data_IF_109069253957
#
_entry.id   IF_109069253957
#
_cell.length_a   1.000
_cell.length_b   1.000
_cell.length_c   1.000
_cell.angle_alpha   90.00
_cell.angle_beta   90.00
_cell.angle_gamma   90.00
#
_symmetry.space_group_name_H-M   'P 1'
#
loop_
_entity.id
_entity.type
_entity.pdbx_description
1 polymer ?
#
# COMPACT_ATOMS: atom_id res chain seq x y z
N UNK A 1 -6.63 34.65 23.19
CA UNK A 1 -5.63 33.05 23.17
C UNK A 1 -6.30 31.98 23.83
N UNK A 2 -6.92 32.36 25.21
CA UNK A 2 -7.40 30.76 25.28
C UNK A 2 -8.82 29.65 24.72
N UNK A 3 -9.23 30.84 23.66
CA UNK A 3 -10.63 30.43 23.05
C UNK A 3 -9.68 29.96 21.77
N UNK A 4 -9.01 30.43 21.06
CA UNK A 4 -8.11 29.89 20.15
C UNK A 4 -7.11 28.50 20.58
N UNK A 5 -6.25 28.57 21.54
CA UNK A 5 -5.78 26.95 21.91
C UNK A 5 -6.82 26.22 22.32
N UNK A 6 -8.18 26.34 22.73
CA UNK A 6 -9.08 25.08 22.72
C UNK A 6 -9.74 24.52 21.13
N UNK A 7 -9.50 26.01 20.34
CA UNK A 7 -10.20 25.07 18.87
C UNK A 7 -8.95 24.55 18.69
N UNK A 8 -7.69 24.74 18.63
CA UNK A 8 -6.49 23.64 18.38
C UNK A 8 -6.73 22.81 18.62
N UNK A 9 -6.75 22.60 20.08
CA UNK A 9 -7.29 21.29 20.96
C UNK A 9 -8.14 20.47 20.23
N UNK A 10 -9.17 20.94 20.23
CA UNK A 10 -10.02 20.20 19.80
C UNK A 10 -10.28 19.65 18.26
N UNK A 11 -8.89 20.37 17.47
CA UNK A 11 -8.90 19.89 16.10
C UNK A 11 -8.23 18.43 15.81
N UNK A 12 -7.11 18.71 17.18
CA UNK A 12 -6.09 17.81 17.26
C UNK A 12 -6.32 16.48 17.78
N UNK A 13 -8.13 16.64 18.76
CA UNK A 13 -8.23 15.37 19.15
C UNK A 13 -8.72 14.73 18.50
N UNK A 14 -9.28 14.72 17.27
CA UNK A 14 -9.62 13.79 16.76
C UNK A 14 -8.69 13.35 15.51
N UNK A 15 -8.79 11.82 15.86
CA UNK A 15 -7.66 10.88 14.75
C UNK A 15 -7.23 11.03 13.64
N UNK A 16 -8.45 11.63 12.82
CA UNK A 16 -8.09 11.84 10.80
C UNK A 16 -6.76 13.57 11.30
N UNK A 17 -7.51 13.99 11.85
CA UNK A 17 -6.61 15.59 12.02
C UNK A 17 -5.35 15.75 12.50
N UNK A 18 -5.08 14.98 13.81
CA UNK A 18 -3.86 14.16 14.04
C UNK A 18 -2.98 13.53 12.95
N UNK A 19 -3.42 12.61 12.20
CA UNK A 19 -3.00 11.95 11.26
C UNK A 19 -2.64 13.13 10.12
N UNK A 20 -2.89 13.79 10.01
CA UNK A 20 -3.25 14.37 8.47
C UNK A 20 -1.90 15.79 9.05
N UNK A 21 -1.94 16.47 10.20
CA UNK A 21 -0.67 17.30 10.76
C UNK A 21 0.43 16.69 10.55
N UNK A 22 0.79 15.35 11.75
CA UNK A 22 1.77 14.77 11.77
C UNK A 22 2.34 14.17 10.58
N UNK A 23 1.39 13.40 9.85
CA UNK A 23 1.95 12.78 8.26
C UNK A 23 2.70 13.84 7.57
N UNK A 24 2.03 15.05 7.34
CA UNK A 24 2.81 16.11 6.85
C UNK A 24 3.82 16.96 7.34
N UNK A 25 3.99 17.10 8.74
CA UNK A 25 5.05 17.55 9.42
C UNK A 25 6.13 16.77 8.77
N UNK A 26 6.32 15.17 9.99
CA UNK A 26 7.13 14.05 9.22
C UNK A 26 7.96 14.15 7.98
N UNK A 27 6.57 13.87 7.13
CA UNK A 27 6.68 13.81 5.88
C UNK A 27 7.63 14.58 5.00
N UNK A 28 7.24 15.91 5.05
CA UNK A 28 8.19 16.96 4.64
C UNK A 28 9.66 16.77 4.94
N UNK A 29 9.38 16.85 6.36
CA UNK A 29 11.35 16.68 7.11
C UNK A 29 12.08 15.60 6.25
N UNK A 30 10.95 14.27 6.65
CA UNK A 30 11.67 13.24 5.57
C UNK A 30 11.97 13.50 4.19
N UNK A 31 10.76 13.89 3.57
CA UNK A 31 11.13 14.29 2.28
C UNK A 31 12.34 15.14 1.72
N UNK A 32 12.86 15.89 2.26
CA UNK A 32 13.79 16.93 2.35
C UNK A 32 14.80 16.63 2.91
N UNK A 33 15.18 15.91 4.12
CA UNK A 33 16.00 15.44 4.98
C UNK A 33 16.76 14.15 4.70
N UNK A 34 16.10 13.24 4.28
CA UNK A 34 16.57 11.92 3.73
C UNK A 34 17.42 12.04 2.48
N UNK A 35 18.36 11.46 2.31
CA UNK A 35 19.15 11.43 1.26
C UNK A 35 18.43 11.02 -0.13
N UNK A 36 18.00 12.09 -1.13
CA UNK A 36 18.03 11.32 -2.17
C UNK A 36 18.14 9.81 -3.00
N UNK A 37 17.02 9.14 -3.15
CA UNK A 37 17.63 7.87 -3.43
C UNK A 37 18.10 6.77 -2.71
N UNK A 38 18.01 7.30 -1.15
CA UNK A 38 18.90 5.97 -0.20
C UNK A 38 17.34 5.01 -0.20
N UNK A 39 16.06 5.57 -0.35
CA UNK A 39 14.83 4.85 0.41
C UNK A 39 15.25 3.61 -0.69
N UNK A 40 15.07 2.23 -0.02
CA UNK A 40 14.78 0.82 -0.93
C UNK A 40 14.25 0.95 -1.98
N UNK A 41 15.25 0.64 -3.67
CA UNK A 41 14.50 0.60 -4.53
C UNK A 41 14.36 1.96 -4.91
N UNK A 42 14.48 3.22 -4.58
CA UNK A 42 13.75 4.64 -4.78
C UNK A 42 14.57 4.61 -6.15
N UNK A 43 15.45 4.34 -6.60
CA UNK A 43 16.20 4.35 -7.76
C UNK A 43 15.57 4.20 -9.21
N UNK A 44 14.91 3.18 -8.63
CA UNK A 44 13.93 1.89 -9.75
C UNK A 44 12.80 3.05 -9.91
N UNK A 45 12.03 3.13 -8.67
CA UNK A 45 10.90 3.90 -8.83
C UNK A 45 11.07 5.28 -9.30
N UNK A 46 12.40 5.77 -9.14
CA UNK A 46 12.80 6.98 -9.66
C UNK A 46 12.82 7.28 -11.39
N UNK A 47 12.87 6.36 -12.29
CA UNK A 47 13.13 6.08 -13.29
C UNK A 47 11.68 5.68 -14.01
N UNK A 48 11.09 5.04 -13.37
CA UNK A 48 9.49 4.37 -13.79
C UNK A 48 8.65 5.31 -13.90
N UNK A 49 8.84 5.92 -12.70
CA UNK A 49 7.72 7.65 -12.66
C UNK A 49 8.23 8.60 -13.68
N UNK A 50 9.34 8.79 -13.86
CA UNK A 50 10.30 9.79 -14.99
C UNK A 50 9.11 9.41 -16.20
N UNK A 51 9.92 7.65 -16.70
CA UNK A 51 9.08 7.44 -17.99
C UNK A 51 7.87 7.67 -18.08
N UNK A 52 7.04 7.76 -17.25
CA UNK A 52 5.73 7.93 -17.14
C UNK A 52 4.97 9.13 -17.16
N UNK A 53 6.14 10.17 -16.28
CA UNK A 53 5.73 11.68 -16.32
C UNK A 53 6.46 12.19 -17.77
N UNK A 54 7.01 11.11 -18.61
CA UNK A 54 7.51 11.81 -20.51
C UNK A 54 6.19 10.86 -21.09
N UNK A 55 5.02 10.41 -20.85
CA UNK A 55 3.52 9.47 -21.55
C UNK A 55 4.35 8.30 -21.96
N UNK A 56 5.70 7.59 -21.50
CA UNK A 56 6.13 6.41 -22.14
C UNK A 56 5.42 5.59 -21.09
N UNK A 57 4.95 4.23 -21.13
CA UNK A 57 4.29 2.99 -20.69
C UNK A 57 4.64 2.15 -20.94
N UNK A 58 6.16 1.36 -21.73
CA UNK A 58 6.70 0.62 -22.03
C UNK A 58 7.17 0.48 -20.98
N UNK A 59 7.22 -1.13 -20.89
CA UNK A 59 8.04 -2.12 -19.74
C UNK A 59 9.13 -2.67 -19.99
N UNK A 60 9.53 -3.09 -21.50
CA UNK A 60 10.68 -3.93 -21.99
C UNK A 60 11.46 -3.26 -22.32
N UNK A 61 11.45 -1.52 -22.99
CA UNK A 61 13.10 -1.15 -22.84
C UNK A 61 12.29 0.20 -22.92
N UNK A 62 13.19 0.95 -22.36
CA UNK A 62 13.10 2.20 -21.85
C UNK A 62 13.46 3.18 -22.19
N UNK A 63 13.41 4.66 -22.62
CA UNK A 63 13.84 5.86 -22.81
C UNK A 63 14.55 6.67 -21.76
N UNK A 64 15.21 7.14 -20.97
CA UNK A 64 15.59 8.23 -20.25
C UNK A 64 17.00 9.21 -20.63
N UNK A 65 16.28 10.08 -20.60
CA UNK A 65 17.51 11.21 -20.54
C UNK A 65 18.54 10.55 -19.62
N UNK A 66 19.85 10.86 -20.56
CA UNK A 66 21.68 10.01 -19.97
C UNK A 66 21.57 10.85 -18.44
N UNK A 67 21.38 12.25 -17.92
CA UNK A 67 21.56 12.22 -16.88
C UNK A 67 20.71 11.92 -15.56
N UNK A 68 19.10 11.24 -16.14
CA UNK A 68 18.79 10.67 -15.35
C UNK A 68 19.07 9.27 -15.17
N UNK A 69 19.13 8.51 -15.57
CA UNK A 69 20.05 7.46 -16.09
C UNK A 69 20.73 7.31 -15.15
N UNK A 70 22.22 8.40 -15.21
CA UNK A 70 23.32 8.69 -15.00
C UNK A 70 22.83 8.96 -12.89
N UNK A 71 21.92 9.45 -12.63
CA UNK A 71 21.01 9.56 -11.63
C UNK A 71 21.24 8.76 -10.40
N UNK A 72 19.93 8.24 -11.10
CA UNK A 72 19.90 6.61 -10.41
C UNK A 72 20.95 5.85 -10.34
N UNK A 73 21.72 5.77 -11.06
CA UNK A 73 22.55 4.56 -11.27
C UNK A 73 23.65 5.22 -10.11
N UNK A 74 23.81 6.16 -9.79
CA UNK A 74 24.66 6.69 -8.94
C UNK A 74 24.92 6.45 -7.60
N UNK A 75 23.49 6.17 -7.10
CA UNK A 75 23.47 5.16 -5.83
C UNK A 75 24.17 3.92 -5.53
N UNK A 76 24.55 3.42 -6.23
CA UNK A 76 25.44 2.07 -6.28
C UNK A 76 27.02 2.54 -6.49
N UNK A 77 27.27 3.69 -6.22
CA UNK A 77 28.87 3.98 -6.48
C UNK A 77 28.39 5.19 -5.15
N UNK A 78 27.55 5.04 -3.85
CA UNK A 78 27.44 5.85 -2.94
C UNK A 78 26.96 7.31 -2.99
N UNK A 79 27.00 7.94 -3.74
CA UNK A 79 26.47 8.83 -4.39
C UNK A 79 25.30 9.52 -4.20
N UNK A 80 24.68 10.09 -3.33
CA UNK A 80 23.32 10.44 -2.20
C UNK A 80 22.56 11.66 -2.57
N UNK A 81 24.05 12.50 -2.81
CA UNK A 81 23.63 13.85 -2.08
C UNK A 81 22.85 14.74 -3.03
N UNK A 82 21.90 15.45 -3.00
CA UNK A 82 20.83 16.31 -3.95
C UNK A 82 21.49 16.88 -4.97
N UNK A 83 21.41 16.57 -6.15
CA UNK A 83 21.82 17.48 -7.03
C UNK A 83 21.18 18.26 -7.65
N UNK A 84 20.65 19.63 -7.45
CA UNK A 84 19.21 20.95 -8.29
C UNK A 84 20.32 21.66 -9.27
N UNK A 85 21.78 21.36 -9.49
CA UNK A 85 22.36 21.96 -10.45
C UNK A 85 22.57 21.25 -11.51
N UNK A 86 22.05 20.66 -11.63
CA UNK A 86 22.00 19.09 -12.78
C UNK A 86 20.88 19.41 -13.42
N UNK A 87 20.82 20.16 -14.38
CA UNK A 87 19.61 20.35 -15.33
C UNK A 87 19.06 19.35 -16.07
N UNK A 88 18.34 18.53 -16.94
CA UNK A 88 17.63 17.65 -17.53
C UNK A 88 17.59 18.06 -18.98
N UNK A 89 18.38 17.87 -20.18
CA UNK A 89 18.32 17.55 -21.67
C UNK A 89 17.40 16.45 -21.54
N UNK A 90 16.08 16.86 -22.10
CA UNK A 90 15.28 15.50 -22.46
C UNK A 90 15.68 15.09 -23.90
N UNK A 91 16.47 15.94 -25.12
CA UNK A 91 16.74 15.57 -25.86
C UNK A 91 18.13 14.63 -26.13
N UNK A 92 19.16 14.59 -24.94
CA UNK A 92 20.18 13.77 -24.82
C UNK A 92 19.86 12.05 -23.95
N UNK A 93 19.32 11.26 -24.66
CA UNK A 93 18.46 10.16 -24.32
C UNK A 93 19.64 8.82 -24.56
N UNK A 94 18.90 8.10 -23.64
CA UNK A 94 19.39 7.01 -23.50
C UNK A 94 18.37 5.68 -23.39
N UNK A 95 18.65 4.83 -24.31
CA UNK A 95 17.77 3.32 -24.25
C UNK A 95 17.97 2.27 -23.90
N UNK A 96 17.64 1.69 -22.92
CA UNK A 96 18.14 0.81 -22.25
C UNK A 96 16.65 -0.55 -21.38
N UNK A 97 17.57 -1.29 -21.28
CA UNK A 97 16.66 -2.13 -20.06
C UNK A 97 15.86 -1.33 -19.37
N UNK A 98 14.19 -1.65 -18.95
CA UNK A 98 13.30 -1.11 -18.35
C UNK A 98 13.85 -0.95 -16.56
N UNK A 99 13.52 -0.48 -15.70
CA UNK A 99 13.40 -0.65 -14.08
C UNK A 99 12.76 -1.97 -14.10
N UNK A 100 13.36 -2.31 -13.30
CA UNK A 100 12.30 -3.59 -12.35
C UNK A 100 10.78 -3.37 -11.90
N UNK A 101 11.28 -1.75 -11.85
CA UNK A 101 9.86 -1.45 -11.34
C UNK A 101 8.57 -1.02 -12.41
N UNK A 102 9.14 -1.19 -13.65
CA UNK A 102 7.92 -1.42 -14.31
C UNK A 102 7.17 -2.52 -14.59
N UNK A 103 7.59 -3.84 -13.48
CA UNK A 103 6.70 -5.04 -13.45
C UNK A 103 5.81 -4.36 -12.56
N UNK A 104 5.42 -3.19 -12.00
CA UNK A 104 3.84 -2.67 -11.50
C UNK A 104 3.40 -1.59 -12.61
N UNK A 105 2.00 -2.04 -11.84
CA UNK A 105 1.16 -0.96 -12.72
C UNK A 105 0.80 0.40 -12.91
N UNK A 106 1.18 1.44 -14.09
CA UNK A 106 1.39 2.42 -13.85
C UNK A 106 1.24 3.20 -12.78
N UNK A 107 -0.33 3.15 -12.66
CA UNK A 107 -1.18 3.42 -11.49
C UNK A 107 -0.41 3.77 -10.26
N UNK A 108 0.63 2.46 -9.78
CA UNK A 108 1.20 2.69 -8.24
C UNK A 108 2.34 3.68 -8.12
N UNK A 109 2.54 4.26 -9.57
CA UNK A 109 3.43 5.66 -9.63
C UNK A 109 2.74 6.90 -9.84
N UNK A 110 1.43 6.75 -10.05
CA UNK A 110 0.62 8.06 -10.44
C UNK A 110 1.20 9.26 -9.46
N UNK A 111 1.04 9.48 -8.03
CA UNK A 111 1.36 10.55 -7.31
C UNK A 111 2.93 11.38 -7.53
N UNK A 112 3.84 9.83 -8.00
CA UNK A 112 5.43 10.80 -8.17
C UNK A 112 5.37 11.05 -9.58
N UNK A 113 4.85 10.44 -10.64
CA UNK A 113 4.90 10.93 -11.77
C UNK A 113 4.37 12.00 -11.87
N UNK A 114 2.93 12.61 -11.33
CA UNK A 114 2.48 13.69 -11.64
C UNK A 114 3.72 14.80 -10.79
N UNK A 115 3.88 14.74 -9.23
CA UNK A 115 5.27 15.77 -8.95
C UNK A 115 6.06 15.45 -10.33
N UNK A 116 6.86 14.50 -10.49
CA UNK A 116 7.84 14.59 -11.72
C UNK A 116 7.69 15.21 -13.11
N UNK A 117 5.95 15.31 -12.85
CA UNK A 117 5.59 16.25 -14.67
C UNK A 117 5.36 17.20 -14.04
N UNK A 118 5.16 17.94 -13.14
CA UNK A 118 4.84 19.44 -12.54
C UNK A 118 6.37 19.64 -12.62
N UNK A 119 6.99 18.97 -11.95
CA UNK A 119 8.77 19.52 -11.95
C UNK A 119 9.43 19.75 -13.40
N UNK A 120 9.15 19.04 -13.73
CA UNK A 120 9.67 19.04 -15.66
C UNK A 120 8.97 20.35 -16.54
N UNK A 121 7.76 20.75 -15.74
CA UNK A 121 6.91 22.35 -16.33
C UNK A 121 8.09 23.75 -16.29
N UNK A 122 8.71 23.66 -15.28
CA UNK A 122 9.76 24.62 -14.81
C UNK A 122 11.60 23.93 -14.57
N UNK A 123 12.19 24.50 -15.56
CA UNK A 123 13.62 24.33 -15.84
C UNK A 123 14.11 23.17 -15.30
N UNK A 124 13.51 21.57 -15.29
CA UNK A 124 13.90 20.66 -14.33
C UNK A 124 15.35 20.04 -14.05
N UNK A 125 15.43 19.97 -12.83
CA UNK A 125 16.68 19.27 -12.22
C UNK A 125 16.67 17.92 -11.84
N UNK A 126 17.99 16.99 -11.82
CA UNK A 126 17.51 15.68 -11.13
C UNK A 126 17.00 16.01 -9.85
N UNK A 127 17.31 16.81 -8.62
CA UNK A 127 16.61 17.16 -7.82
C UNK A 127 15.71 17.40 -7.28
N UNK A 128 14.88 18.54 -8.19
CA UNK A 128 13.75 18.99 -8.00
C UNK A 128 12.55 17.89 -8.12
N UNK A 129 13.07 17.09 -9.57
CA UNK A 129 12.16 16.28 -9.91
C UNK A 129 11.94 15.03 -9.22
N UNK A 130 12.94 14.28 -8.11
CA UNK A 130 12.89 13.51 -6.79
C UNK A 130 11.94 14.43 -5.88
N UNK A 131 12.41 15.29 -5.65
CA UNK A 131 11.55 16.25 -4.15
C UNK A 131 10.57 16.13 -4.70
N UNK A 132 10.10 17.11 -5.70
CA UNK A 132 8.75 17.16 -6.26
C UNK A 132 7.83 15.54 -6.33
N UNK A 133 8.73 14.39 -6.60
CA UNK A 133 7.76 13.16 -7.07
C UNK A 133 7.93 12.57 -5.69
N UNK A 134 8.63 12.86 -4.52
CA UNK A 134 8.57 12.72 -2.76
C UNK A 134 7.03 13.05 -2.51
N UNK A 135 7.44 14.85 -2.54
CA UNK A 135 6.19 15.88 -2.26
C UNK A 135 4.64 15.06 -2.60
N UNK A 136 4.61 14.83 -4.06
CA UNK A 136 3.35 14.44 -4.29
C UNK A 136 3.07 12.81 -3.97
N UNK A 137 3.52 11.98 -3.56
CA UNK A 137 3.57 10.61 -3.24
C UNK A 137 3.16 11.02 -1.65
N UNK A 138 4.18 12.03 -0.88
CA UNK A 138 3.33 12.05 0.40
C UNK A 138 1.84 12.83 0.70
N UNK A 139 1.61 14.09 0.14
CA UNK A 139 0.29 14.19 -0.81
C UNK A 139 -0.65 13.33 -0.48
N UNK A 140 -0.56 12.98 -1.62
CA UNK A 140 -1.25 11.69 -1.73
C UNK A 140 -1.72 10.36 -0.78
N UNK A 141 -0.48 10.05 0.04
CA UNK A 141 -1.29 8.93 1.36
C UNK A 141 -1.73 9.76 1.85
N UNK A 142 -1.18 10.84 2.29
CA UNK A 142 -1.58 11.61 3.97
C UNK A 142 -3.38 12.02 3.60
N UNK A 143 -3.64 12.43 2.54
CA UNK A 143 -5.02 13.00 1.94
C UNK A 143 -5.72 11.28 1.92
N UNK A 144 -5.51 10.79 1.72
CA UNK A 144 -5.87 9.44 1.18
C UNK A 144 -6.12 8.49 2.49
N UNK A 145 -4.82 8.51 2.87
CA UNK A 145 -5.47 7.93 4.92
C UNK A 145 -6.31 8.66 5.21
N UNK A 146 -6.26 9.94 5.51
CA UNK A 146 -6.84 10.80 6.35
C UNK A 146 -8.17 10.71 5.70
N UNK A 147 -9.04 10.36 4.90
CA UNK A 147 -10.09 10.18 4.12
C UNK A 147 -10.50 8.81 4.70
N UNK A 148 -9.64 8.11 4.68
CA UNK A 148 -10.08 6.72 4.94
C UNK A 148 -10.28 6.51 6.43
N UNK A 149 -9.39 7.57 7.19
CA UNK A 149 -9.64 7.24 8.67
C UNK A 149 -10.98 8.02 9.29
N UNK A 150 -11.09 8.96 8.29
CA UNK A 150 -12.56 9.67 8.45
C UNK A 150 -13.65 8.97 8.17
N UNK A 151 -13.97 7.79 7.15
CA UNK A 151 -14.43 6.71 7.01
C UNK A 151 -14.97 5.44 8.12
N UNK A 152 -13.69 5.08 8.25
CA UNK A 152 -13.66 3.98 9.02
C UNK A 152 -14.84 4.54 10.04
N UNK A 153 -15.57 3.10 10.56
CA UNK A 153 -16.50 3.16 11.84
C UNK A 153 -15.61 2.93 13.23
N UNK A 154 -14.98 2.25 13.02
CA UNK A 154 -14.45 1.67 14.47
C UNK A 154 -12.47 1.37 13.76
N UNK A 155 -11.92 1.81 14.62
CA UNK A 155 -10.91 1.30 15.10
C UNK A 155 -9.94 2.80 14.56
N UNK A 156 -10.65 4.15 14.47
CA UNK A 156 -9.99 5.22 13.86
C UNK A 156 -8.57 5.30 14.94
N UNK A 157 -8.29 5.05 15.70
CA UNK A 157 -6.92 5.62 16.37
C UNK A 157 -5.65 4.45 15.68
N UNK A 158 -6.44 2.83 15.27
CA UNK A 158 -5.23 2.11 15.30
C UNK A 158 -5.02 2.33 13.80
N UNK A 159 -5.76 2.87 12.55
CA UNK A 159 -5.54 3.38 11.26
C UNK A 159 -4.47 4.66 11.72
N UNK A 160 -4.86 5.65 12.41
CA UNK A 160 -3.52 7.10 12.50
C UNK A 160 -2.64 6.25 13.35
N UNK A 161 -2.41 5.85 14.02
CA UNK A 161 -1.13 5.24 14.93
C UNK A 161 -0.25 4.32 13.78
N UNK A 162 -1.11 3.55 13.20
CA UNK A 162 -0.16 2.56 12.30
C UNK A 162 0.39 3.33 10.55
N UNK A 163 -1.04 4.65 10.40
CA UNK A 163 -0.36 5.54 8.94
C UNK A 163 1.18 6.16 9.61
N UNK A 164 1.16 6.57 11.24
CA UNK A 164 2.42 7.81 11.93
C UNK A 164 3.26 6.58 11.96
N UNK A 165 3.44 4.86 11.28
CA UNK A 165 4.76 4.47 12.27
C UNK A 165 6.06 5.22 11.14
N UNK A 166 6.91 5.22 11.91
CA UNK A 166 8.31 5.42 11.17
C UNK A 166 8.42 5.53 9.60
N UNK A 167 8.26 4.05 9.50
CA UNK A 167 8.32 3.86 7.90
C UNK A 167 7.44 3.43 6.90
N UNK A 168 6.40 3.69 7.77
CA UNK A 168 5.00 4.49 6.87
C UNK A 168 4.93 5.61 6.21
N UNK A 169 5.53 7.02 6.99
CA UNK A 169 6.19 7.91 6.58
C UNK A 169 7.04 8.07 5.99
N UNK A 170 8.12 7.03 6.04
CA UNK A 170 9.66 6.96 5.31
C UNK A 170 9.10 6.52 3.86
N UNK A 171 8.45 5.84 3.38
CA UNK A 171 8.13 5.36 2.33
C UNK A 171 7.24 6.41 1.74
N UNK A 172 6.12 6.87 2.29
CA UNK A 172 5.28 7.85 1.47
C UNK A 172 6.15 9.29 0.89
N UNK A 173 7.19 9.71 2.28
CA UNK A 173 8.05 10.51 1.63
C UNK A 173 9.48 10.04 0.43
N UNK A 174 9.24 8.95 -0.18
CA UNK A 174 9.59 8.49 -1.14
C UNK A 174 9.55 8.46 -2.57
N UNK A 175 10.00 7.95 -3.54
CA UNK A 175 9.43 7.50 -4.73
C UNK A 175 8.97 6.42 -4.58
N UNK A 176 9.14 5.39 -3.61
CA UNK A 176 8.07 4.31 -3.36
C UNK A 176 6.76 3.81 -4.05
N UNK A 177 6.09 3.15 -4.81
CA UNK A 177 5.18 2.35 -4.64
C UNK A 177 4.94 2.05 -3.79
N UNK A 178 4.76 2.00 -2.61
CA UNK A 178 4.59 1.23 -1.04
C UNK A 178 3.80 2.36 -0.74
N UNK A 179 3.84 3.70 -0.73
CA UNK A 179 2.65 4.79 -0.33
C UNK A 179 1.27 3.85 -0.86
N UNK A 180 1.37 3.85 -2.40
CA UNK A 180 0.01 3.87 -3.09
C UNK A 180 -0.41 2.38 -2.48
N UNK A 181 0.72 0.98 -2.06
CA UNK A 181 0.03 0.12 -1.75
C UNK A 181 -0.42 -0.09 -0.31
N UNK A 182 0.45 0.83 0.62
CA UNK A 182 -0.32 1.06 2.21
C UNK A 182 -2.04 1.59 1.91
N UNK A 183 -1.91 2.94 0.69
CA UNK A 183 -3.22 3.18 0.79
C UNK A 183 -4.08 2.29 0.30
N UNK A 184 -3.93 1.23 -0.62
CA UNK A 184 -4.75 0.14 -0.61
C UNK A 184 -5.01 -0.52 0.50
N UNK A 185 -4.17 -1.31 0.83
CA UNK A 185 -4.46 -2.14 2.54
C UNK A 185 -4.83 -1.09 3.40
N UNK A 186 -4.92 -0.09 3.48
CA UNK A 186 -5.91 0.72 4.57
C UNK A 186 -7.03 1.04 4.29
N UNK A 187 -7.36 0.85 2.76
CA UNK A 187 -8.77 0.97 2.18
C UNK A 187 -9.56 -0.40 1.81
N UNK A 188 -9.14 -0.89 1.84
CA UNK A 188 -9.30 -2.84 2.01
C UNK A 188 -9.71 -3.10 3.56
N UNK A 189 -9.04 -2.32 4.40
CA UNK A 189 -9.57 -3.35 5.38
C UNK A 189 -10.44 -2.33 6.43
N UNK A 190 -10.62 -1.00 5.83
CA UNK A 190 -11.60 -0.09 6.14
C UNK A 190 -13.13 -0.31 5.65
N UNK A 191 -12.67 -0.78 4.41
CA UNK A 191 -14.12 -1.57 3.64
C UNK A 191 -14.66 -2.75 4.35
N UNK A 192 -13.47 -3.65 4.81
CA UNK A 192 -13.87 -5.04 5.18
C UNK A 192 -15.04 -4.39 6.54
N UNK A 193 -14.04 -3.92 7.50
CA UNK A 193 -14.15 -3.39 8.87
C UNK A 193 -15.73 -2.75 9.09
N UNK A 194 -16.22 -1.62 8.26
CA UNK A 194 -17.68 -0.94 7.87
C UNK A 194 -18.55 -2.05 7.16
N UNK A 195 -18.15 -3.10 6.61
CA UNK A 195 -19.06 -4.10 6.02
C UNK A 195 -19.61 -4.88 7.24
N UNK A 196 -18.26 -5.09 7.68
CA UNK A 196 -18.66 -6.46 9.35
C UNK A 196 -19.78 -5.43 9.91
N UNK A 197 -19.16 -4.15 10.46
CA UNK A 197 -20.03 -3.24 11.38
C UNK A 197 -21.47 -2.62 10.62
N UNK A 198 -21.65 -3.06 9.51
CA UNK A 198 -23.15 -2.78 8.91
C UNK A 198 -24.65 -3.74 9.70
N UNK A 199 -25.43 -3.01 10.16
CA UNK A 199 -26.50 -3.61 10.13
C UNK A 199 -27.64 -3.61 8.92
N UNK A 200 -27.34 -2.62 8.18
CA UNK A 200 -28.25 -2.77 6.63
C UNK A 200 -27.41 -3.65 5.59
N UNK A 201 -28.29 -3.56 4.41
CA UNK A 201 -27.79 -4.32 3.49
C UNK A 201 -26.53 -3.85 2.58
N UNK A 202 -25.77 -4.56 1.81
CA UNK A 202 -24.91 -3.81 0.90
C UNK A 202 -25.64 -3.59 -0.31
N UNK A 203 -25.14 -2.00 -0.58
CA UNK A 203 -25.66 -0.87 -1.70
C UNK A 203 -24.76 -1.55 -2.52
N UNK A 204 -25.90 -1.19 -3.79
CA UNK A 204 -25.60 -1.60 -5.30
C UNK A 204 -24.00 -0.58 -5.12
N UNK A 205 -23.91 0.77 -4.31
CA UNK A 205 -22.57 1.60 -4.47
C UNK A 205 -21.18 0.76 -3.91
N UNK A 206 -21.98 0.26 -2.80
CA UNK A 206 -20.75 -1.08 -1.95
C UNK A 206 -20.38 -2.17 -2.75
N UNK A 207 -21.06 -2.89 -3.51
CA UNK A 207 -20.57 -4.25 -4.34
C UNK A 207 -19.72 -2.95 -5.69
N UNK A 208 -19.86 -2.13 -6.24
CA UNK A 208 -19.24 -2.00 -7.37
C UNK A 208 -18.02 -1.45 -7.06
N UNK A 209 -18.06 -0.72 -5.78
CA UNK A 209 -17.05 -0.36 -4.92
C UNK A 209 -15.73 -1.74 -4.73
N UNK A 210 -16.12 -2.47 -4.30
CA UNK A 210 -15.69 -3.65 -3.69
C UNK A 210 -15.19 -4.34 -4.91
N UNK A 211 -15.50 -4.42 -6.25
CA UNK A 211 -15.09 -4.94 -7.32
C UNK A 211 -14.12 -3.97 -7.93
N UNK A 212 -13.99 -2.64 -7.60
CA UNK A 212 -13.21 -1.65 -8.00
C UNK A 212 -12.21 -1.46 -7.22
N UNK A 213 -11.81 -1.91 -5.59
CA UNK A 213 -10.76 -2.25 -4.77
C UNK A 213 -10.34 -4.08 -5.19
N UNK A 214 -11.07 -5.04 -5.23
CA UNK A 214 -10.62 -5.84 -6.35
C UNK A 214 -9.69 -5.66 -7.29
N UNK A 215 -9.80 -4.82 -8.39
CA UNK A 215 -9.25 -5.04 -9.39
C UNK A 215 -7.98 -3.87 -8.98
N UNK A 216 -7.94 -2.47 -7.90
CA UNK A 216 -7.14 -1.93 -8.05
C UNK A 216 -6.29 -2.59 -6.56
N UNK A 217 -6.11 -3.72 -5.87
CA UNK A 217 -5.32 -4.45 -5.45
C UNK A 217 -4.81 -5.29 -6.22
N UNK A 218 -5.05 -5.93 -7.09
CA UNK A 218 -4.64 -6.90 -7.94
C UNK A 218 -3.83 -6.17 -8.89
N UNK A 219 -3.75 -4.35 -8.87
CA UNK A 219 -2.62 -4.10 -9.63
C UNK A 219 -1.55 -3.68 -9.19
N UNK A 220 -1.68 -3.56 -7.76
CA UNK A 220 -0.69 -3.40 -6.80
C UNK A 220 0.40 -4.81 -6.97
N UNK A 221 0.79 -5.38 -5.29
CA UNK A 221 1.89 -6.70 -5.72
C UNK A 221 0.53 -7.10 -5.52
N UNK A 222 0.86 -8.80 -6.53
CA UNK A 222 0.12 -9.79 -6.91
C UNK A 222 -0.38 -10.34 -5.52
N UNK A 223 0.12 -10.57 -4.18
CA UNK A 223 0.05 -11.45 -3.04
C UNK A 223 -0.95 -10.41 -2.22
N UNK A 224 -1.33 -9.23 -2.39
CA UNK A 224 -2.03 -8.31 -1.78
C UNK A 224 -3.51 -8.82 -2.30
N UNK A 225 -3.86 -9.51 -3.26
CA UNK A 225 -5.18 -10.00 -3.17
C UNK A 225 -5.57 -10.67 -2.17
N UNK A 226 -4.48 -11.42 -1.56
CA UNK A 226 -5.12 -12.37 -0.09
C UNK A 226 -5.85 -11.15 0.87
N UNK A 227 -5.95 -10.14 0.65
CA UNK A 227 -6.76 -9.07 1.88
C UNK A 227 -8.50 -9.34 1.44
N UNK A 228 -8.65 -9.85 0.16
CA UNK A 228 -9.67 -9.94 0.08
C UNK A 228 -10.62 -11.17 0.52
N UNK A 229 -9.64 -12.09 1.31
CA UNK A 229 -9.96 -13.33 2.15
C UNK A 229 -10.93 -12.85 3.13
N UNK A 230 -10.99 -12.21 4.35
CA UNK A 230 -11.77 -11.54 5.25
C UNK A 230 -13.11 -11.45 4.14
N UNK A 231 -13.57 -11.28 3.47
CA UNK A 231 -14.37 -10.90 2.67
C UNK A 231 -15.45 -12.17 2.56
N UNK A 232 -14.94 -13.08 2.20
CA UNK A 232 -15.27 -14.60 2.68
C UNK A 232 -16.83 -14.76 3.95
N UNK A 233 -15.65 -14.38 5.26
CA UNK A 233 -16.59 -14.43 6.33
C UNK A 233 -17.63 -13.37 5.94
N UNK A 234 -18.00 -12.48 5.57
CA UNK A 234 -19.28 -11.49 5.65
C UNK A 234 -20.60 -11.72 6.15
N UNK A 235 -21.33 -11.33 7.27
CA UNK A 235 -22.38 -11.66 7.42
C UNK A 235 -23.76 -11.93 6.30
N UNK A 236 -24.16 -13.25 6.17
CA UNK A 236 -25.35 -13.39 5.19
C UNK A 236 -26.27 -12.59 5.51
N UNK A 237 -26.57 -11.64 6.52
CA UNK A 237 -27.74 -10.62 6.70
C UNK A 237 -27.42 -9.55 5.82
N UNK A 238 -26.11 -9.26 5.13
CA UNK A 238 -25.71 -8.09 3.99
C UNK A 238 -26.55 -8.32 2.72
N UNK A 239 -27.19 -9.75 2.58
CA UNK A 239 -27.22 -10.37 1.18
C UNK A 239 -28.76 -10.58 1.47
N UNK A 240 -29.42 -10.39 2.76
CA UNK A 240 -30.69 -10.85 2.29
C UNK A 240 -31.77 -10.02 1.27
N UNK A 241 -32.63 -10.90 0.67
CA UNK A 241 -33.29 -9.83 -0.16
C UNK A 241 -34.05 -8.66 0.08
N UNK A 242 -34.43 -7.74 -0.90
CA UNK A 242 -35.28 -6.71 -0.59
C UNK A 242 -36.52 -6.98 -1.32
N UNK A 243 -37.61 -6.94 -0.30
CA UNK A 243 -38.89 -7.29 -1.14
C UNK A 243 -39.52 -5.44 -1.44
N UNK A 244 -38.40 -4.37 -1.50
CA UNK A 244 -38.92 -3.28 -2.03
C UNK A 244 -38.49 -2.85 -2.54
N UNK A 245 -37.15 -3.08 -3.94
CA UNK A 245 -36.58 -2.80 -4.70
C UNK A 245 -37.02 -3.50 -6.00
N UNK A 246 -38.30 -2.13 -6.54
CA UNK A 246 -38.85 -2.86 -8.07
C UNK A 246 -37.73 -2.70 -8.84
N UNK A 247 -36.24 -2.06 -8.96
CA UNK A 247 -35.09 -1.86 -10.38
C UNK A 247 -34.37 -2.97 -10.31
N UNK A 248 -34.72 -4.08 -9.65
CA UNK A 248 -33.60 -4.97 -9.94
C UNK A 248 -34.43 -6.43 -10.08
N UNK A 249 -33.35 -6.71 -11.60
CA UNK A 249 -33.95 -8.12 -12.06
C UNK A 249 -34.67 -8.64 -10.96
N UNK A 250 -35.94 -9.22 -11.37
CA UNK A 250 -36.86 -10.54 -10.20
C UNK A 250 -35.87 -11.66 -10.05
N UNK A 251 -35.25 -12.16 -11.38
CA UNK A 251 -34.36 -13.27 -11.01
C UNK A 251 -33.37 -13.24 -10.35
N UNK A 252 -32.62 -11.90 -9.98
CA UNK A 252 -31.67 -12.04 -9.07
C UNK A 252 -32.21 -11.13 -7.46
N UNK A 253 -32.81 -11.10 -7.59
CA UNK A 253 -34.17 -11.11 -6.11
C UNK A 253 -34.24 -12.47 -5.40
N UNK A 254 -34.22 -13.57 -6.38
CA UNK A 254 -35.12 -14.75 -5.67
C UNK A 254 -33.59 -15.34 -5.78
N UNK A 255 -32.88 -14.84 -5.61
CA UNK A 255 -31.23 -16.27 -5.38
C UNK A 255 -30.80 -15.93 -4.23
N UNK A 256 -30.86 -17.21 -3.49
CA UNK A 256 -31.00 -17.15 -2.03
C UNK A 256 -29.51 -16.29 -1.86
N UNK A 257 -29.52 -16.05 -0.25
CA UNK A 257 -28.81 -14.71 -0.20
C UNK A 257 -26.91 -15.53 -0.23
N UNK A 258 -26.84 -17.01 -0.22
CA UNK A 258 -25.21 -17.16 -0.47
C UNK A 258 -24.77 -17.17 -1.36
N UNK A 259 -25.90 -17.29 -2.44
CA UNK A 259 -25.83 -17.09 -3.97
C UNK A 259 -25.20 -15.61 -4.63
N UNK A 260 -26.00 -14.83 -3.86
CA UNK A 260 -25.49 -13.13 -3.96
C UNK A 260 -24.11 -13.08 -3.56
N UNK A 261 -23.72 -13.82 -2.47
CA UNK A 261 -22.49 -13.07 -1.84
C UNK A 261 -21.79 -13.86 -2.63
N UNK A 262 -21.42 -15.08 -3.28
CA UNK A 262 -20.51 -16.49 -4.00
C UNK A 262 -20.86 -15.25 -5.24
N UNK A 263 -21.38 -15.21 -5.94
CA UNK A 263 -21.54 -14.45 -7.51
C UNK A 263 -20.82 -13.23 -6.96
N UNK A 264 -20.71 -12.52 -6.32
CA UNK A 264 -20.34 -11.09 -5.53
C UNK A 264 -18.45 -11.42 -5.78
N UNK A 265 -18.20 -12.38 -4.64
CA UNK A 265 -17.14 -12.77 -4.55
C UNK A 265 -16.03 -13.15 -5.64
N UNK A 266 -16.75 -13.78 -6.43
CA UNK A 266 -16.12 -14.96 -7.71
C UNK A 266 -16.21 -13.04 -8.98
N UNK A 267 -17.28 -12.54 -8.72
CA UNK A 267 -16.91 -11.46 -9.02
C UNK A 267 -15.67 -10.54 -9.07
N UNK A 268 -15.47 -10.25 -7.92
CA UNK A 268 -14.24 -9.73 -7.65
C UNK A 268 -12.92 -10.19 -7.94
N UNK A 269 -12.81 -11.21 -7.48
CA UNK A 269 -11.82 -12.69 -8.30
C UNK A 269 -11.27 -12.37 -9.85
N UNK A 270 -12.64 -12.13 -10.76
CA UNK A 270 -12.47 -12.10 -12.20
C UNK A 270 -11.72 -10.61 -12.51
N UNK A 271 -12.60 -9.65 -11.67
CA UNK A 271 -11.97 -8.64 -11.93
C UNK A 271 -10.53 -8.37 -11.16
N UNK A 272 -10.37 -8.81 -10.71
CA UNK A 272 -8.93 -8.97 -9.63
C UNK A 272 -7.60 -9.31 -10.85
N UNK A 273 -8.34 -10.76 -11.44
CA UNK A 273 -7.78 -11.45 -12.44
C UNK A 273 -7.47 -10.47 -14.20
N UNK A 274 -8.63 -10.44 -14.47
CA UNK A 274 -8.76 -9.41 -15.34
C UNK A 274 -8.21 -8.35 -15.81
N UNK A 275 -7.57 -7.69 -14.24
CA UNK A 275 -6.97 -6.23 -14.12
C UNK A 275 -5.55 -7.09 -14.37
N UNK A 276 -5.22 -8.00 -13.83
CA UNK A 276 -3.39 -8.40 -13.43
C UNK A 276 -3.72 -8.57 -15.30
N UNK A 277 -4.35 -9.93 -15.90
CA UNK A 277 -4.03 -10.50 -17.23
C UNK A 277 -4.00 -9.32 -18.31
N UNK A 278 -4.85 -8.28 -18.13
CA UNK A 278 -4.72 -7.46 -18.85
C UNK A 278 -3.32 -6.19 -19.23
N UNK A 279 -3.71 -6.21 -17.79
CA UNK A 279 -1.74 -4.99 -17.36
C UNK A 279 -0.40 -6.10 -17.98
N UNK A 280 -0.81 -7.29 -18.22
CA UNK A 280 0.38 -8.61 -17.95
C UNK A 280 0.12 -8.48 -20.11
N UNK A 281 -0.94 -8.63 -20.63
CA UNK A 281 -0.90 -8.73 -21.79
C UNK A 281 -0.65 -6.75 -22.72
N UNK A 282 -0.94 -5.89 -22.25
CA UNK A 282 -0.82 -4.42 -22.60
C UNK A 282 0.59 -4.24 -22.33
N UNK A 283 0.81 -4.44 -21.61
CA UNK A 283 2.71 -4.14 -20.89
C UNK A 283 3.82 -5.09 -21.16
N UNK A 284 3.52 -6.15 -20.99
CA UNK A 284 4.00 -7.44 -21.21
C UNK A 284 5.22 -7.66 -20.37
N UNK A 285 4.30 -7.21 -19.12
CA UNK A 285 5.06 -7.25 -17.43
C UNK A 285 4.96 -8.75 -17.45
N UNK A 286 6.03 -9.14 -17.38
CA UNK A 286 6.00 -10.24 -16.48
C UNK A 286 5.93 -11.14 -15.14
N UNK A 287 4.63 -10.60 -14.10
CA UNK A 287 4.50 -10.43 -12.75
C UNK A 287 5.07 -11.98 -12.07
N UNK A 288 4.97 -13.49 -13.50
CA UNK A 288 5.51 -14.32 -12.98
C UNK A 288 6.96 -15.06 -13.07
N UNK A 289 7.62 -14.38 -13.70
CA UNK A 289 8.65 -14.45 -14.44
C UNK A 289 9.82 -13.80 -14.14
N UNK A 290 9.69 -12.60 -12.68
CA UNK A 290 11.40 -12.27 -12.31
C UNK A 290 11.82 -13.58 -12.09
N UNK A 291 12.77 -14.10 -13.04
CA UNK A 291 13.50 -15.76 -13.21
C UNK A 291 14.27 -15.44 -11.56
N UNK A 292 13.47 -16.51 -10.76
CA UNK A 292 14.19 -17.16 -9.47
C UNK A 292 14.44 -17.97 -10.79
N UNK A 293 15.94 -18.09 -10.52
CA UNK A 293 16.78 -19.58 -11.27
C UNK A 293 16.34 -20.65 -10.12
N UNK A 294 15.51 -22.09 -10.26
CA UNK A 294 15.69 -22.90 -9.70
C UNK A 294 15.08 -22.59 -8.20
N UNK A 295 13.93 -22.45 -8.06
CA UNK A 295 13.57 -22.54 -6.43
C UNK A 295 13.63 -23.69 -6.17
N UNK A 296 14.45 -24.38 -5.30
CA UNK A 296 14.01 -25.31 -4.59
C UNK A 296 12.54 -26.09 -3.75
N UNK A 297 11.68 -25.05 -3.47
CA UNK A 297 10.44 -25.12 -3.37
C UNK A 297 9.70 -26.30 -4.51
N UNK A 298 10.16 -26.05 -5.94
CA UNK A 298 9.53 -27.08 -6.82
C UNK A 298 9.86 -28.20 -6.89
N UNK A 299 11.24 -28.79 -6.14
CA UNK A 299 11.65 -30.34 -5.82
C UNK A 299 10.98 -30.66 -4.57
N UNK A 300 10.91 -29.71 -3.74
CA UNK A 300 10.85 -30.66 -2.11
C UNK A 300 9.68 -30.05 -1.39
N UNK A 301 8.20 -30.02 -1.42
CA UNK A 301 6.99 -28.86 -0.39
C UNK A 301 7.47 -29.12 1.11
N UNK A 302 7.97 -30.32 1.30
CA UNK A 302 8.55 -30.34 2.84
C UNK A 302 9.77 -28.94 3.25
N UNK A 303 10.59 -28.33 2.03
CA UNK A 303 11.17 -27.28 2.22
C UNK A 303 10.96 -26.28 3.01
N UNK A 304 9.55 -26.14 2.03
CA UNK A 304 8.77 -25.18 2.72
C UNK A 304 8.47 -25.12 3.88
N UNK A 305 8.01 -25.61 4.75
CA UNK A 305 7.78 -25.76 5.80
C UNK A 305 9.42 -25.30 6.91
N UNK A 306 10.77 -25.93 6.38
CA UNK A 306 11.46 -25.88 7.20
C UNK A 306 12.36 -24.46 6.53
N UNK A 307 11.79 -23.88 5.35
CA UNK A 307 12.35 -22.59 5.19
C UNK A 307 11.52 -21.05 6.03
N UNK A 308 10.14 -21.72 6.07
CA UNK A 308 8.70 -21.03 6.82
C UNK A 308 9.63 -21.05 8.63
N UNK A 309 10.18 -22.30 9.09
CA UNK A 309 10.24 -22.25 10.19
C UNK A 309 11.98 -21.69 10.84
N UNK A 310 12.76 -21.73 9.88
CA UNK A 310 14.09 -20.85 9.72
C UNK A 310 13.93 -19.29 9.35
N UNK A 311 12.77 -19.05 8.61
CA UNK A 311 12.86 -17.75 8.44
C UNK A 311 11.82 -16.96 9.65
N UNK A 312 10.95 -17.54 10.14
CA UNK A 312 10.01 -16.99 11.30
C UNK A 312 10.42 -17.27 12.87
N UNK A 313 10.85 -18.39 12.98
CA UNK A 313 11.03 -19.30 14.25
C UNK A 313 12.69 -19.17 14.56
N UNK A 314 13.03 -19.75 13.88
CA UNK A 314 14.58 -19.80 14.48
C UNK A 314 15.49 -18.86 14.90
N UNK A 315 15.31 -18.44 15.83
CA UNK A 315 15.88 -17.31 17.07
C UNK A 315 17.71 -17.45 16.14
N UNK A 316 18.19 -18.16 16.28
CA UNK A 316 19.66 -18.57 15.59
C UNK A 316 19.73 -17.57 14.08
N UNK A 317 18.82 -17.73 13.54
CA UNK A 317 19.12 -16.91 12.19
C UNK A 317 18.60 -15.37 11.97
N UNK A 318 18.07 -14.72 12.99
CA UNK A 318 18.58 -13.40 13.22
C UNK A 318 16.97 -12.50 12.39
N UNK A 319 16.05 -13.56 11.81
CA UNK A 319 14.90 -13.07 10.84
C UNK A 319 14.15 -12.37 11.33
N UNK A 320 13.57 -13.04 12.94
CA UNK A 320 12.65 -13.00 13.59
C UNK A 320 13.06 -11.27 14.40
N UNK A 321 14.05 -10.55 14.49
CA UNK A 321 14.63 -9.18 14.79
C UNK A 321 14.56 -8.55 13.44
N UNK A 322 14.99 -8.82 12.31
CA UNK A 322 14.13 -8.13 11.02
C UNK A 322 13.01 -7.98 10.87
N UNK A 323 12.21 -8.61 10.68
CA UNK A 323 11.01 -8.62 10.59
C UNK A 323 10.48 -7.58 11.68
N UNK A 324 10.29 -7.82 13.12
CA UNK A 324 9.67 -7.05 13.95
C UNK A 324 10.68 -5.49 13.67
N UNK A 325 11.52 -5.37 13.24
CA UNK A 325 12.12 -3.85 12.99
C UNK A 325 11.86 -3.42 11.92
N UNK A 326 12.19 -4.30 10.83
CA UNK A 326 11.25 -4.34 9.48
C UNK A 326 9.73 -2.90 9.21
N UNK A 327 8.70 -4.08 10.48
CA UNK A 327 7.62 -3.30 10.34
C UNK A 327 6.83 -2.44 11.07
N UNK A 328 8.88 -1.23 11.63
CA UNK A 328 8.27 -0.70 12.15
C UNK A 328 9.19 0.74 11.89
N UNK A 329 10.24 0.61 11.22
CA UNK A 329 11.66 1.02 11.30
C UNK A 329 12.87 0.68 10.58
N UNK A 330 12.62 0.34 9.90
CA UNK A 330 14.08 -0.18 8.89
C UNK A 330 14.11 0.55 7.85
N UNK A 331 15.28 1.14 7.73
CA UNK A 331 15.49 2.32 6.34
C UNK A 331 16.55 1.78 5.30
N UNK A 332 16.58 2.21 4.37
CA UNK A 332 17.33 2.11 3.48
C UNK A 332 18.19 0.72 2.77
N UNK A 333 17.54 -0.15 2.55
CA UNK A 333 17.93 -1.66 1.92
C UNK A 333 18.56 -2.31 3.74
N UNK A 334 17.75 -2.13 5.13
CA UNK A 334 18.54 -2.89 6.21
C UNK A 334 19.53 -2.11 6.35
N UNK A 335 20.11 -0.96 6.28
CA UNK A 335 21.57 -0.58 6.86
C UNK A 335 21.54 0.79 8.29
N UNK A 336 20.10 1.08 8.07
CA UNK A 336 19.70 1.71 9.33
C UNK A 336 18.24 1.24 10.28
N UNK A 337 18.72 1.00 11.24
CA UNK A 337 17.45 0.74 12.30
C UNK A 337 17.58 1.67 13.15
N UNK A 338 15.99 2.06 13.45
CA UNK A 338 15.65 2.97 14.23
C UNK A 338 16.12 2.04 15.91
N UNK A 339 16.62 3.07 16.91
CA UNK A 339 17.01 2.69 18.11
C UNK A 339 16.12 2.25 18.89
N UNK A 340 15.90 1.45 19.46
CA UNK A 340 14.99 0.95 20.92
C UNK A 340 14.01 1.60 21.57
N UNK A 341 14.64 2.83 22.05
CA UNK A 341 13.79 3.61 22.78
C UNK A 341 12.91 4.45 22.03
N UNK A 342 13.07 4.59 20.76
CA UNK A 342 11.95 5.04 19.49
C UNK A 342 11.44 4.06 19.27
N UNK A 343 11.90 2.45 18.76
CA UNK A 343 11.07 1.50 18.54
C UNK A 343 9.79 0.62 19.43
N UNK A 344 10.24 0.95 21.14
CA UNK A 344 9.66 0.24 21.52
C UNK A 344 8.31 0.97 22.37
N UNK A 345 8.65 2.47 21.98
CA UNK A 345 7.52 3.29 22.36
C UNK A 345 6.48 3.28 20.81
N UNK A 346 6.93 3.27 19.84
CA UNK A 346 6.02 2.96 18.90
C UNK A 346 5.22 1.60 19.13
N UNK A 347 5.60 1.04 19.12
CA UNK A 347 5.00 -0.65 19.46
C UNK A 347 3.70 -0.23 20.71
N UNK A 348 4.57 0.13 21.89
CA UNK A 348 3.33 0.40 23.01
C UNK A 348 2.15 1.43 22.50
N UNK A 349 2.35 2.57 21.85
CA UNK A 349 1.36 3.15 21.23
C UNK A 349 0.36 2.02 20.49
N UNK A 350 0.67 1.16 19.58
CA UNK A 350 0.00 0.50 18.43
C UNK A 350 -0.40 -0.15 19.54
N UNK A 351 0.17 -0.52 20.59
CA UNK A 351 -0.90 -1.52 21.61
C UNK A 351 -2.14 -1.21 22.38
N UNK A 352 -1.69 0.56 22.78
CA UNK A 352 -2.40 1.26 23.29
C UNK A 352 -3.81 1.47 22.26
N UNK A 353 -2.86 1.66 20.81
CA UNK A 353 -4.46 2.13 20.03
C UNK A 353 -5.45 0.75 19.65
N UNK A 354 -5.28 -0.48 20.01
CA UNK A 354 -5.76 -1.38 20.00
C UNK A 354 -6.28 -1.06 21.25
N UNK A 355 -6.02 -1.06 22.11
CA UNK A 355 -6.84 -1.67 23.27
C UNK A 355 -7.70 -0.40 23.87
N UNK A 356 -7.96 0.81 23.06
CA UNK A 356 -8.78 1.62 23.28
C UNK A 356 -10.18 1.75 22.20
N UNK A 357 -10.88 0.83 22.90
CA UNK A 357 -12.59 0.62 22.86
C UNK A 357 -13.33 2.14 22.79
N UNK A 358 -14.23 1.95 21.61
CA UNK A 358 -15.51 2.73 21.56
C UNK A 358 -16.59 1.66 21.93
N UNK A 359 -17.40 1.33 22.77
CA UNK A 359 -17.98 0.69 22.99
C UNK A 359 -19.15 0.87 22.33
N UNK A 360 -19.60 2.22 21.94
CA UNK A 360 -20.94 2.26 21.05
C UNK A 360 -20.78 1.81 19.48
N UNK A 361 -19.66 1.90 19.45
CA UNK A 361 -19.02 1.65 17.53
C UNK A 361 -19.48 -0.33 17.77
N UNK A 362 -18.13 -0.68 18.50
CA UNK A 362 -18.10 -1.66 18.76
C UNK A 362 -19.12 -2.85 18.84
N UNK A 363 -20.15 -2.10 19.29
CA UNK A 363 -21.78 -3.10 19.76
C UNK A 363 -21.72 -3.48 18.71
N UNK A 364 -21.85 -3.51 17.08
CA UNK A 364 -22.45 -3.50 16.14
C UNK A 364 -21.81 -4.77 15.80
N UNK A 365 -20.14 -4.67 15.84
CA UNK A 365 -19.35 -6.03 15.34
C UNK A 365 -18.56 -6.84 16.37
N UNK A 366 -19.42 -6.90 17.87
CA UNK A 366 -18.92 -7.67 18.52
C UNK A 366 -19.44 -9.55 18.19
N UNK A 367 -20.62 -9.21 17.97
CA UNK A 367 -21.31 -10.92 17.07
C UNK A 367 -20.38 -11.40 16.16
N UNK A 368 -19.22 -10.62 15.35
CA UNK A 368 -19.07 -11.11 14.28
C UNK A 368 -17.25 -11.31 14.41
N UNK A 369 -16.84 -10.46 15.91
CA UNK A 369 -15.71 -10.66 16.51
C UNK A 369 -14.92 -12.05 16.21
N UNK A 370 -15.01 -12.86 16.37
CA UNK A 370 -14.78 -14.71 16.22
C UNK A 370 -14.59 -14.49 14.73
N UNK A 371 -15.64 -14.53 14.24
CA UNK A 371 -15.44 -14.73 12.50
C UNK A 371 -14.26 -13.52 11.71
N UNK A 372 -14.13 -12.47 12.34
CA UNK A 372 -13.06 -11.53 11.59
C UNK A 372 -11.72 -11.46 12.43
N UNK A 373 -12.00 -12.51 13.59
CA UNK A 373 -10.50 -12.45 14.21
C UNK A 373 -9.88 -14.19 13.21
N UNK A 374 -10.75 -15.07 12.77
CA UNK A 374 -10.43 -16.23 12.39
C UNK A 374 -9.80 -15.88 11.46
N UNK A 375 -10.79 -14.53 10.18
CA UNK A 375 -10.15 -14.42 8.74
C UNK A 375 -9.07 -13.62 9.19
N UNK A 376 -8.69 -12.78 9.89
CA UNK A 376 -7.21 -12.17 9.37
C UNK A 376 -6.23 -12.95 10.55
N UNK A 377 -6.40 -13.76 11.26
CA UNK A 377 -5.62 -14.72 11.40
C UNK A 377 -5.01 -15.57 9.98
N UNK A 378 -6.05 -16.10 9.51
CA UNK A 378 -6.06 -16.82 8.30
C UNK A 378 -5.76 -16.19 6.96
N UNK A 379 -5.92 -14.68 6.80
CA UNK A 379 -5.32 -14.11 6.31
C UNK A 379 -3.67 -13.78 6.38
N UNK A 380 -3.21 -13.43 7.55
CA UNK A 380 -2.06 -13.66 7.96
C UNK A 380 -1.27 -14.74 7.80
N UNK A 381 -1.39 -15.96 7.90
CA UNK A 381 -1.04 -16.63 7.20
C UNK A 381 -0.75 -17.40 5.88
N UNK A 382 -2.19 -16.97 5.13
CA UNK A 382 -1.67 -16.97 3.54
C UNK A 382 -0.86 -15.91 3.48
N UNK A 383 -0.90 -15.16 3.47
CA UNK A 383 0.30 -13.77 3.49
C UNK A 383 1.53 -14.26 3.70
N UNK A 384 2.09 -14.76 4.95
CA UNK A 384 2.91 -14.90 5.16
C UNK A 384 3.68 -16.13 4.27
N UNK A 385 3.01 -17.46 3.69
CA UNK A 385 3.09 -18.40 3.15
C UNK A 385 3.63 -18.10 2.04
N UNK A 386 2.07 -16.91 0.88
CA UNK A 386 2.86 -16.70 -0.07
C UNK A 386 3.72 -15.44 -0.61
N UNK A 387 4.33 -14.88 0.78
CA UNK A 387 5.46 -14.08 0.58
C UNK A 387 6.48 -15.44 0.46
N UNK A 388 6.75 -16.02 1.59
CA UNK A 388 7.59 -17.07 1.79
C UNK A 388 7.75 -18.08 0.48
N UNK A 389 6.80 -18.30 -0.62
CA UNK A 389 6.93 -18.91 -1.46
C UNK A 389 7.76 -18.01 -2.87
N UNK A 390 7.33 -16.93 -2.36
CA UNK A 390 8.04 -16.09 -3.73
C UNK A 390 9.47 -15.65 -3.51
N UNK A 391 9.76 -15.57 -2.68
CA UNK A 391 11.38 -15.34 -1.98
C UNK A 391 12.16 -16.13 -1.99
#
# INVERSE_FOLDING_TARGET
MKKYWSRVVSLVEKPENLFLALSLVFGVISAVLVPQLSVSDENMHYLRSYSLAEGRLESKRCTYPKVVDKRAGSVYKGNISADYSQQIDRHDTKTGKCSSATGYAPIMHAPQTLGIFIANLFHPSTGLTILFGRLANLLFYSISVFFIICWVRVGKWVFTVVGLLPLMIHLAASLSSDAMTNVAVFLITAFTLNLFSQTSRLRRNQAVALLAIAGFLALTKSVNGLLLFPLLFLPARLFTPNKRLKKVPQVLQKLPCNIQKWSLLVGAGLVAIAALLIWQKIYGASLLTSGAPDNPLHHNPLDFFRILFNTYINPNMGYVDVIIRGGIGEFSSFKYHLPLFVLVPCFVIVLIALLKRDPAKEKALAPHTRRLAIANITTILLFIAAVSYVM
#
